data_IF_420050454262
#
_entry.id   IF_420050454262
#
_cell.length_a   1.000
_cell.length_b   1.000
_cell.length_c   1.000
_cell.angle_alpha   90.00
_cell.angle_beta   90.00
_cell.angle_gamma   90.00
#
_symmetry.space_group_name_H-M   'P 1'
#
loop_
_entity.id
_entity.type
_entity.pdbx_description
1 polymer ?
#
# COMPACT_ATOMS: atom_id res chain seq x y z
N UNK A 1 5.30 -6.75 5.61
CA UNK A 1 4.92 -5.68 4.64
C UNK A 1 4.11 -5.74 3.51
N UNK A 2 4.62 -6.62 2.69
CA UNK A 2 3.95 -6.88 1.05
C UNK A 2 2.37 -7.17 1.48
N UNK A 3 2.21 -8.46 2.51
CA UNK A 3 1.39 -9.28 3.11
C UNK A 3 0.65 -8.17 3.84
N UNK A 4 0.91 -7.69 4.47
CA UNK A 4 0.20 -7.07 5.82
C UNK A 4 -0.47 -5.33 5.53
N UNK A 5 -0.04 -5.26 4.46
CA UNK A 5 -0.09 -3.58 4.02
C UNK A 5 -0.29 -3.51 2.49
N UNK A 6 0.61 -3.85 1.83
CA UNK A 6 0.03 -4.41 -0.17
C UNK A 6 -0.75 -4.84 -0.52
N UNK A 7 -1.18 -5.57 -0.10
CA UNK A 7 -2.14 -6.61 -0.78
C UNK A 7 -3.48 -6.16 -0.69
N UNK A 8 -3.98 -6.00 1.23
CA UNK A 8 -5.04 -5.36 1.30
C UNK A 8 -5.07 -4.17 0.77
N UNK A 9 -3.90 -3.36 1.14
CA UNK A 9 -4.55 -1.91 -0.02
C UNK A 9 -4.89 -2.13 -1.66
N UNK A 10 -4.06 -2.97 -2.43
CA UNK A 10 -4.02 -2.73 -3.62
C UNK A 10 -5.65 -3.49 -3.73
N UNK A 11 -5.88 -4.64 -2.70
CA UNK A 11 -7.30 -5.10 -2.87
C UNK A 11 -8.68 -4.00 -2.87
N UNK A 12 -8.18 -3.25 -1.87
CA UNK A 12 -9.02 -1.86 -1.28
C UNK A 12 -9.55 -0.89 -2.52
N UNK A 13 -8.49 -0.28 -2.96
CA UNK A 13 -8.42 0.40 -4.32
C UNK A 13 -8.69 -0.71 -5.57
N UNK A 14 -8.64 -1.67 -5.80
CA UNK A 14 -9.33 -2.21 -6.56
C UNK A 14 -10.59 -2.72 -6.70
N UNK A 15 -11.40 -2.68 -5.76
CA UNK A 15 -12.69 -2.71 -5.10
C UNK A 15 -13.29 -1.24 -5.55
N UNK A 16 -12.58 -0.37 -5.13
CA UNK A 16 -13.85 0.96 -5.08
C UNK A 16 -13.60 2.07 -6.16
N UNK A 17 -14.42 2.82 -6.66
CA UNK A 17 -14.03 3.34 -7.65
C UNK A 17 -13.39 4.31 -7.53
N UNK A 18 -11.41 4.12 -7.93
CA UNK A 18 -10.60 5.16 -8.00
C UNK A 18 -9.97 5.41 -8.85
N UNK A 19 -9.59 6.76 -9.08
CA UNK A 19 -9.13 7.21 -10.29
C UNK A 19 -8.34 6.68 -11.13
N UNK A 20 -7.97 6.79 -12.53
CA UNK A 20 -6.92 6.04 -13.67
C UNK A 20 -5.48 6.29 -12.60
N UNK A 21 -4.89 7.11 -12.12
CA UNK A 21 -3.36 7.43 -11.35
C UNK A 21 -3.40 6.54 -10.72
N UNK A 22 -4.50 6.19 -9.51
CA UNK A 22 -4.65 5.07 -8.69
C UNK A 22 -4.21 3.75 -9.11
N UNK A 23 -5.05 3.21 -10.37
CA UNK A 23 -5.04 2.60 -11.02
C UNK A 23 -3.74 1.91 -11.84
N UNK A 24 -2.98 2.95 -12.34
CA UNK A 24 -1.90 3.29 -13.19
C UNK A 24 -0.62 2.79 -12.05
N UNK A 25 -1.07 2.91 -10.69
CA UNK A 25 0.11 2.76 -9.43
C UNK A 25 -0.27 1.38 -9.16
N UNK A 26 -1.26 0.89 -9.16
CA UNK A 26 -1.69 -0.50 -8.67
C UNK A 26 -1.45 -1.74 -10.03
N UNK A 27 -1.35 -1.34 -11.69
CA UNK A 27 -0.55 -1.67 -12.51
C UNK A 27 0.75 -1.81 -12.40
N UNK A 28 1.92 -1.04 -12.31
CA UNK A 28 3.28 -0.25 -11.76
C UNK A 28 3.75 -1.35 -10.75
N UNK A 29 3.04 -1.17 -9.67
CA UNK A 29 3.32 -2.17 -8.08
C UNK A 29 2.97 -3.62 -9.05
N UNK A 30 2.66 -4.36 -9.76
CA UNK A 30 1.72 -5.66 -10.19
C UNK A 30 3.28 -5.82 -11.29
N UNK A 31 3.17 -4.78 -11.62
CA UNK A 31 4.62 -4.79 -13.14
C UNK A 31 6.22 -4.94 -12.10
N UNK A 32 6.28 -4.56 -11.06
CA UNK A 32 7.71 -4.62 -10.41
C UNK A 32 7.86 -6.07 -10.02
N UNK A 33 6.53 -6.49 -9.23
CA UNK A 33 6.53 -7.97 -9.15
C UNK A 33 6.97 -8.98 -10.10
N UNK A 34 6.14 -8.78 -10.98
CA UNK A 34 6.09 -10.00 -12.25
C UNK A 34 7.53 -9.54 -12.70
N UNK A 35 8.52 -8.67 -12.62
CA UNK A 35 9.84 -8.13 -13.55
C UNK A 35 10.76 -9.46 -12.73
N UNK A 36 9.97 -9.82 -11.15
CA UNK A 36 10.94 -10.80 -10.55
C UNK A 36 11.01 -12.42 -11.78
N UNK A 37 9.78 -12.54 -11.87
CA UNK A 37 9.18 -13.84 -12.79
C UNK A 37 10.33 -14.05 -14.00
N UNK A 38 11.34 -14.98 -13.61
CA UNK A 38 12.29 -15.62 -14.85
C UNK A 38 13.65 -14.88 -14.44
N UNK A 39 13.71 -14.14 -13.43
CA UNK A 39 15.51 -14.12 -12.95
C UNK A 39 15.72 -15.00 -11.91
N UNK A 40 17.47 -15.02 -12.20
CA UNK A 40 17.73 -16.09 -11.36
C UNK A 40 18.52 -15.65 -10.22
N UNK A 41 17.58 -15.88 -8.52
CA UNK A 41 17.88 -15.62 -7.51
C UNK A 41 17.59 -16.84 -6.45
N UNK A 42 18.24 -16.18 -5.41
CA UNK A 42 17.86 -17.41 -4.77
C UNK A 42 16.67 -18.20 -4.39
N UNK A 43 16.55 -19.80 -3.82
CA UNK A 43 15.30 -20.15 -3.83
C UNK A 43 14.35 -19.86 -3.01
N UNK A 44 15.07 -19.41 -1.67
CA UNK A 44 14.38 -19.07 -0.56
C UNK A 44 13.25 -17.76 -0.65
N UNK A 45 13.73 -16.76 -2.18
CA UNK A 45 13.55 -15.34 -2.07
C UNK A 45 12.15 -15.93 -3.37
N UNK A 46 12.67 -17.07 -4.10
CA UNK A 46 11.61 -17.69 -5.10
C UNK A 46 10.38 -17.52 -4.78
N UNK A 47 10.45 -18.80 -3.48
CA UNK A 47 9.33 -19.35 -2.79
C UNK A 47 8.37 -17.83 -2.17
N UNK A 48 9.46 -17.31 -1.51
CA UNK A 48 8.47 -16.09 -0.64
C UNK A 48 7.48 -15.43 -1.93
N UNK A 49 8.22 -15.59 -3.08
CA UNK A 49 8.06 -14.39 -4.15
C UNK A 49 6.48 -15.37 -4.47
N UNK A 50 6.48 -16.32 -4.84
CA UNK A 50 5.39 -17.51 -5.08
C UNK A 50 4.41 -17.35 -4.13
N UNK A 51 4.64 -17.42 -2.66
CA UNK A 51 3.95 -17.33 -1.75
C UNK A 51 2.76 -15.89 -2.05
N UNK A 52 3.39 -14.83 -2.25
CA UNK A 52 2.35 -13.52 -2.43
C UNK A 52 1.70 -13.06 -3.59
N UNK A 53 2.68 -13.40 -4.63
CA UNK A 53 2.78 -12.91 -6.01
C UNK A 53 1.07 -13.33 -6.28
N UNK A 54 0.49 -14.60 -6.08
CA UNK A 54 -1.05 -14.75 -6.52
C UNK A 54 -2.09 -13.69 -6.15
N UNK A 55 -1.82 -13.08 -4.76
CA UNK A 55 -2.14 -12.31 -3.90
C UNK A 55 -2.55 -11.04 -4.28
N UNK A 56 -1.27 -10.50 -4.85
CA UNK A 56 -0.91 -8.43 -5.46
C UNK A 56 -2.13 -8.64 -6.90
N UNK A 57 -1.42 -9.83 -7.34
CA UNK A 57 -2.50 -10.11 -8.90
C UNK A 57 -3.93 -10.13 -9.20
N UNK A 58 -4.31 -11.08 -8.34
CA UNK A 58 -6.14 -11.55 -8.02
C UNK A 58 -6.41 -10.56 -6.29
N UNK A 59 -7.27 -9.66 -6.84
CA UNK A 59 -7.91 -9.42 -6.17
C UNK A 59 -9.31 -9.29 -5.76
N UNK A 60 -9.58 -10.56 -6.19
CA UNK A 60 -11.27 -11.12 -6.56
C UNK A 60 -11.58 -11.72 -5.25
N UNK A 61 -10.59 -12.78 -4.88
CA UNK A 61 -11.20 -13.93 -4.20
C UNK A 61 -10.59 -13.67 -2.69
N UNK A 62 -10.49 -12.79 -2.38
CA UNK A 62 -10.09 -12.31 -0.62
C UNK A 62 -10.41 -11.74 0.07
N UNK A 63 -11.35 -12.16 1.02
CA UNK A 63 -12.12 -11.10 1.93
C UNK A 63 -10.97 -10.00 2.72
N UNK A 64 -10.90 -8.77 2.44
CA UNK A 64 -10.04 -7.53 2.85
C UNK A 64 -9.76 -7.14 4.40
N UNK A 65 -9.04 -8.18 4.92
CA UNK A 65 -9.18 -7.63 6.34
C UNK A 65 -7.35 -6.76 6.93
N UNK A 66 -8.57 -5.28 6.84
CA UNK A 66 -7.48 -3.81 6.87
C UNK A 66 -6.63 -4.62 8.89
N UNK A 67 -6.06 -3.49 8.73
CA UNK A 67 -5.44 -3.64 10.69
C UNK A 67 -6.58 -2.61 11.25
N UNK A 68 -6.29 -2.68 12.80
CA UNK A 68 -7.28 -1.94 12.83
C UNK A 68 -6.55 -0.48 13.32
N UNK A 69 -7.29 0.79 12.76
CA UNK A 69 -6.98 1.99 12.82
C UNK A 69 -6.35 2.28 13.84
N UNK A 70 -5.14 3.03 13.21
CA UNK A 70 -4.34 3.73 14.67
C UNK A 70 -4.93 4.10 15.40
N UNK A 71 -4.67 4.68 17.24
CA UNK A 71 -5.54 5.41 17.81
C UNK A 71 -4.98 6.83 17.94
N UNK A 72 -5.81 7.17 17.71
CA UNK A 72 -5.70 8.77 17.84
C UNK A 72 -5.85 9.43 19.01
N UNK A 73 -4.59 9.99 19.67
CA UNK A 73 -4.34 10.34 20.37
C UNK A 73 -4.69 11.94 20.41
N UNK A 74 -5.75 12.14 21.22
CA UNK A 74 -6.23 13.44 21.02
C UNK A 74 -5.56 13.89 22.34
N UNK A 75 -4.26 14.71 22.52
CA UNK A 75 -3.77 15.10 23.30
C UNK A 75 -4.37 17.13 23.98
N UNK A 76 -4.62 17.69 22.58
CA UNK A 76 -5.51 18.78 22.94
C UNK A 76 -5.75 19.43 21.98
N UNK A 77 -7.02 20.50 21.80
CA UNK A 77 -7.16 21.05 20.24
C UNK A 77 -5.74 21.76 19.92
N UNK A 78 -5.12 22.43 20.93
CA UNK A 78 -4.31 23.19 20.39
C UNK A 78 -3.00 22.50 20.27
N UNK A 79 -3.27 21.63 20.12
CA UNK A 79 -1.82 20.20 19.69
C UNK A 79 -2.27 20.00 18.24
N UNK A 80 -3.38 19.66 18.08
CA UNK A 80 -3.51 19.31 16.38
C UNK A 80 -3.45 20.48 15.73
N UNK A 81 -3.99 21.60 16.32
CA UNK A 81 -3.74 22.70 14.98
C UNK A 81 -2.15 23.21 14.50
N UNK A 82 -1.40 22.91 16.10
CA UNK A 82 -0.13 23.09 16.01
C UNK A 82 0.55 22.25 14.98
N UNK A 83 0.45 21.16 14.91
CA UNK A 83 0.48 20.00 14.11
C UNK A 83 0.24 19.95 12.94
N UNK A 84 -1.11 20.46 12.51
CA UNK A 84 -1.85 20.25 11.31
C UNK A 84 -0.63 21.82 10.64
N UNK A 85 -0.89 22.63 11.06
CA UNK A 85 0.22 23.94 10.67
C UNK A 85 1.31 24.03 10.39
N UNK A 86 1.94 22.73 11.51
CA UNK A 86 3.93 22.14 10.93
C UNK A 86 3.41 21.47 9.40
N UNK A 87 2.34 20.66 9.61
CA UNK A 87 2.73 19.99 8.49
C UNK A 87 2.52 20.60 6.88
N UNK A 88 1.29 21.31 6.77
CA UNK A 88 1.29 22.08 5.89
C UNK A 88 2.14 23.11 5.36
N UNK A 89 2.84 23.61 6.51
CA UNK A 89 4.24 23.94 5.60
C UNK A 89 5.42 23.50 5.26
N UNK A 90 5.30 22.25 5.93
CA UNK A 90 6.14 20.78 5.17
C UNK A 90 6.57 20.77 3.86
N UNK A 91 4.57 20.84 3.69
CA UNK A 91 4.58 20.32 2.37
C UNK A 91 4.62 21.56 1.19
N UNK A 92 4.53 22.74 1.86
CA UNK A 92 4.75 23.74 1.07
C UNK A 92 6.25 24.34 -0.01
N UNK A 93 7.01 23.44 0.83
CA UNK A 93 8.80 23.46 0.79
C UNK A 93 8.99 22.71 -0.03
N UNK A 94 7.99 21.72 -1.02
CA UNK A 94 8.62 20.75 -2.20
C UNK A 94 8.20 21.13 -3.12
N UNK A 95 7.47 22.00 -3.48
CA UNK A 95 7.43 22.50 -4.83
C UNK A 95 8.35 24.07 -5.06
#
# INVERSE_FOLDING_TARGET
MVNDCVIPCVHLMARDSVCQEDLDAIEHIRGVWCGYLGQDMKDSLQEKLSEFLPRVLDCSTERVVLKEPPQVCSNSPHDLESRLAAVMESMVTVT
#
